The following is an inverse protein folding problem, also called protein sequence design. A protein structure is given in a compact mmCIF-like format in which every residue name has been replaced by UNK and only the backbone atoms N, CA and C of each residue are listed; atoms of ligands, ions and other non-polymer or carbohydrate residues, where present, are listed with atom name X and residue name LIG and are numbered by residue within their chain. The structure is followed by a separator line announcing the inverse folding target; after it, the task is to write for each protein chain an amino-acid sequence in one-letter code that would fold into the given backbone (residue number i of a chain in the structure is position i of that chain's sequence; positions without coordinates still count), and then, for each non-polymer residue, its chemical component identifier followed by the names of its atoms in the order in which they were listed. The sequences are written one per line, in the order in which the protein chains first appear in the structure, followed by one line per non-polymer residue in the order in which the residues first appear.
data_IF_374440315948
#
_entry.id   IF_374440315948
#
_cell.length_a   1.000
_cell.length_b   1.000
_cell.length_c   1.000
_cell.angle_alpha   90.00
_cell.angle_beta   90.00
_cell.angle_gamma   90.00
#
_symmetry.space_group_name_H-M   'P 1'
#
loop_
_entity.id
_entity.type
_entity.pdbx_description
1 polymer ?
#
# COMPACT_ATOMS: atom_id res chain seq x y z
N UNK A 1 -5.33 1.28 -20.74
CA UNK A 1 -4.89 2.03 -19.76
C UNK A 1 -4.74 3.50 -20.43
N UNK A 2 -3.98 3.63 -21.36
CA UNK A 2 -3.13 5.14 -21.83
C UNK A 2 -5.01 6.14 -22.31
N UNK A 3 -5.80 5.14 -22.87
CA UNK A 3 -7.32 6.37 -22.59
C UNK A 3 -7.84 6.81 -21.16
N UNK A 4 -7.43 5.94 -20.33
CA UNK A 4 -8.34 6.61 -18.91
C UNK A 4 -6.75 7.75 -18.60
N UNK A 5 -5.64 7.26 -18.69
CA UNK A 5 -4.48 8.12 -17.75
C UNK A 5 -4.46 9.41 -18.68
N UNK A 6 -4.74 9.53 -19.97
CA UNK A 6 -4.54 10.45 -20.77
C UNK A 6 -6.23 11.80 -20.31
N UNK A 7 -7.18 11.11 -20.24
CA UNK A 7 -8.43 11.46 -19.27
C UNK A 7 -8.09 12.10 -18.08
N UNK A 8 -7.38 11.85 -17.15
CA UNK A 8 -7.29 11.82 -16.00
C UNK A 8 -6.09 12.84 -15.80
N UNK A 9 -5.61 13.37 -16.73
CA UNK A 9 -4.02 14.33 -16.95
C UNK A 9 -2.99 13.69 -16.69
N UNK A 10 -2.90 12.43 -16.59
CA UNK A 10 -1.78 11.68 -16.26
C UNK A 10 -0.65 11.43 -17.00
N UNK A 11 0.40 12.03 -17.18
CA UNK A 11 1.64 12.32 -18.41
C UNK A 11 2.32 11.11 -17.81
N UNK A 12 2.36 10.39 -16.55
CA UNK A 12 3.19 9.28 -16.33
C UNK A 12 2.63 7.89 -17.10
N UNK A 13 3.72 6.87 -18.14
CA UNK A 13 3.20 5.75 -18.59
C UNK A 13 2.22 4.87 -17.17
N UNK A 14 1.53 4.73 -17.38
CA UNK A 14 1.16 3.75 -15.84
C UNK A 14 0.31 2.32 -16.77
N UNK A 15 1.18 1.19 -16.45
CA UNK A 15 0.97 0.09 -16.32
C UNK A 15 0.42 -0.55 -15.91
N UNK A 16 -0.68 -1.70 -16.18
CA UNK A 16 -1.81 -2.18 -15.13
C UNK A 16 -1.00 -2.78 -14.22
N UNK A 17 0.05 -2.97 -14.30
CA UNK A 17 1.24 -3.52 -13.04
C UNK A 17 1.48 -2.80 -11.97
N UNK A 18 2.12 -1.60 -12.47
CA UNK A 18 1.96 -0.11 -11.44
C UNK A 18 0.52 -0.05 -10.78
N UNK A 19 -0.53 0.11 -11.44
CA UNK A 19 -1.93 0.63 -10.60
C UNK A 19 -2.10 -0.40 -10.09
N UNK A 20 -1.99 -1.70 -9.73
CA UNK A 20 -1.58 -3.11 -9.17
C UNK A 20 -0.70 -2.54 -7.67
N UNK A 21 0.11 -2.36 -8.39
CA UNK A 21 0.63 -1.90 -6.56
C UNK A 21 0.63 -0.92 -6.30
N UNK A 22 0.41 -0.02 -6.45
CA UNK A 22 -0.09 1.30 -6.22
C UNK A 22 -1.23 0.87 -5.46
N UNK A 23 -2.26 0.25 -5.77
CA UNK A 23 -3.82 -0.35 -5.60
C UNK A 23 -3.23 -0.83 -3.51
N UNK A 24 -2.47 -1.77 -4.17
CA UNK A 24 -2.22 -2.63 -2.68
C UNK A 24 -1.37 -2.00 -1.58
N UNK A 25 -0.46 -0.84 -1.80
CA UNK A 25 0.53 -0.27 -1.06
C UNK A 25 -0.58 0.76 -0.33
N UNK A 26 -1.22 1.55 -1.60
CA UNK A 26 -2.70 2.57 -0.62
C UNK A 26 -3.72 2.05 0.33
N UNK A 27 -4.01 0.11 -0.28
CA UNK A 27 -5.01 -0.59 0.92
C UNK A 27 -4.01 -1.20 2.49
N UNK A 28 -2.80 -1.39 2.52
CA UNK A 28 -2.17 -1.44 3.47
C UNK A 28 -1.56 -0.26 4.10
N UNK A 29 -1.30 1.11 3.81
CA UNK A 29 -1.46 2.26 4.34
C UNK A 29 -2.64 2.66 5.52
N UNK A 30 -4.04 2.79 4.18
CA UNK A 30 -5.25 2.72 5.39
C UNK A 30 -5.43 1.57 6.60
N UNK A 31 -4.58 1.31 6.64
CA UNK A 31 -4.93 -0.18 7.77
C UNK A 31 -5.41 -1.77 7.35
N UNK A 32 -5.39 -1.95 6.22
CA UNK A 32 -5.87 -3.06 5.53
C UNK A 32 -5.17 -4.06 5.50
N UNK A 33 -5.26 -5.33 6.53
CA UNK A 33 -4.48 -6.43 6.51
C UNK A 33 -3.87 -7.74 5.33
N UNK A 34 -3.20 -7.97 5.49
CA UNK A 34 -2.75 -8.91 4.35
C UNK A 34 -3.82 -9.71 4.22
N UNK A 35 -4.07 -10.71 5.24
CA UNK A 35 -5.15 -11.64 4.70
C UNK A 35 -6.44 -10.83 3.99
N UNK A 36 -7.18 -10.16 4.03
CA UNK A 36 -7.86 -9.28 3.41
C UNK A 36 -7.16 -8.72 2.17
N UNK A 37 -6.39 -8.67 1.88
CA UNK A 37 -5.44 -8.26 0.65
C UNK A 37 -5.59 -9.47 -0.45
N UNK A 38 -5.41 -10.65 0.13
CA UNK A 38 -4.64 -11.63 -0.92
C UNK A 38 -5.73 -12.15 -1.58
N UNK A 39 -7.12 -12.32 -1.42
CA UNK A 39 -8.26 -13.26 -2.10
C UNK A 39 -7.95 -11.99 -3.42
N UNK A 40 -7.53 -10.79 -3.46
CA UNK A 40 -8.02 -9.80 -4.29
C UNK A 40 -6.80 -9.70 -5.40
N UNK A 41 -5.51 -10.08 -4.59
CA UNK A 41 -4.68 -9.76 -4.91
C UNK A 41 -3.97 -10.89 -6.30
N UNK A 42 -4.43 -12.07 -5.79
CA UNK A 42 -3.98 -13.31 -6.94
C UNK A 42 -2.90 -13.84 -6.58
N UNK A 43 -2.46 -13.54 -5.95
CA UNK A 43 -0.52 -13.82 -5.31
C UNK A 43 -1.00 -15.76 -4.52
N UNK A 44 -0.44 -16.64 -4.74
CA UNK A 44 -0.38 -17.56 -3.81
C UNK A 44 -0.20 -17.89 -2.53
N UNK A 45 0.77 -16.76 -2.43
CA UNK A 45 1.20 -16.47 -0.97
C UNK A 45 1.18 -15.34 -0.86
N UNK A 46 0.96 -15.35 0.92
CA UNK A 46 0.93 -14.18 1.68
C UNK A 46 2.69 -13.53 1.54
N UNK A 47 3.83 -14.01 1.26
CA UNK A 47 5.17 -13.79 1.39
C UNK A 47 5.21 -12.17 -0.06
N UNK A 48 4.78 -12.47 -1.11
CA UNK A 48 4.29 -11.58 -2.14
C UNK A 48 3.70 -10.09 -1.31
N UNK A 49 2.67 -10.69 -0.24
CA UNK A 49 2.53 -8.65 0.17
C UNK A 49 3.26 -8.31 1.29
N UNK A 50 4.15 -9.25 2.03
CA UNK A 50 4.90 -8.35 2.65
C UNK A 50 5.93 -7.37 2.26
N UNK A 51 6.51 -7.54 0.98
CA UNK A 51 6.78 -5.64 0.37
C UNK A 51 5.84 -4.19 0.89
N UNK A 52 4.60 -4.57 0.70
CA UNK A 52 3.87 -3.67 0.96
C UNK A 52 3.73 -3.60 2.30
N UNK A 53 3.68 -4.43 3.84
CA UNK A 53 4.09 -4.42 4.85
C UNK A 53 5.06 -3.56 5.66
N UNK A 54 6.49 -3.73 4.52
CA UNK A 54 7.70 -3.35 4.91
C UNK A 54 7.36 -1.60 4.79
N UNK A 55 7.00 -1.27 3.24
CA UNK A 55 6.73 0.19 3.10
C UNK A 55 5.74 1.18 4.14
N UNK A 56 4.63 0.54 4.65
CA UNK A 56 3.91 0.75 5.71
C UNK A 56 4.64 1.11 7.51
N UNK A 57 5.39 0.60 7.37
CA UNK A 57 6.74 0.85 8.58
C UNK A 57 6.96 1.62 8.95
N UNK A 58 7.53 2.47 8.21
CA UNK A 58 8.15 3.81 7.99
C UNK A 58 6.60 4.52 8.92
N UNK A 59 5.56 5.10 8.52
CA UNK A 59 4.47 5.48 8.60
C UNK A 59 4.33 5.05 9.93
N UNK A 60 4.08 3.87 10.34
CA UNK A 60 3.86 2.97 11.57
C UNK A 60 4.81 3.26 12.81
N UNK A 61 6.04 3.42 12.35
CA UNK A 61 7.18 4.06 13.66
C UNK A 61 7.21 5.40 13.56
N UNK A 62 6.56 6.67 12.90
CA UNK A 62 6.37 8.05 13.55
C UNK A 62 5.69 7.43 14.44
N UNK A 63 4.21 6.92 13.83
CA UNK A 63 3.09 6.83 14.54
C UNK A 63 3.28 6.00 16.09
N UNK A 64 3.86 5.33 16.28
CA UNK A 64 4.85 5.19 17.68
C UNK A 64 5.22 5.90 18.32
N UNK A 65 6.01 6.65 17.66
CA UNK A 65 7.03 7.76 18.37
C UNK A 65 6.31 8.76 19.00
N UNK A 66 4.59 9.32 18.19
CA UNK A 66 4.18 10.12 18.55
C UNK A 66 3.53 9.44 19.61
N UNK A 67 2.29 8.43 20.17
CA UNK A 67 2.09 7.94 20.94
C UNK A 67 2.55 7.93 22.35
N UNK A 68 3.95 6.51 21.91
CA UNK A 68 5.06 6.91 23.17
C UNK A 68 5.41 7.82 24.01
N UNK A 69 5.43 9.21 23.10
CA UNK A 69 6.25 10.55 23.88
C UNK A 69 4.92 10.90 24.60
N UNK A 70 3.44 10.12 24.47
CA UNK A 70 2.47 11.33 25.19
C UNK A 70 2.24 9.97 26.91
N UNK A 71 3.10 8.47 26.45
CA UNK A 71 3.22 7.86 27.42
C UNK A 71 2.85 7.95 29.03
N UNK A 72 2.57 8.27 30.02
CA UNK A 72 2.53 9.19 31.04
C UNK A 72 3.56 7.72 32.15
N UNK A 73 5.08 8.25 32.17
CA UNK A 73 6.01 7.51 33.08
C UNK A 73 5.58 8.80 34.64
#
# INVERSE_FOLDING_TARGET
MAKYTNKAGIKQQLSPHKLRHFLFTWLKKQGVDDALIQPYSGHESRQALEVYSKLAITEAQEKYDEVMGKFPV
#
